data_IF_229533959250
#
_entry.id   IF_229533959250
#
_cell.length_a   1.000
_cell.length_b   1.000
_cell.length_c   1.000
_cell.angle_alpha   90.00
_cell.angle_beta   90.00
_cell.angle_gamma   90.00
#
_symmetry.space_group_name_H-M   'P 1'
#
loop_
_entity.id
_entity.type
_entity.pdbx_description
1 polymer ?
#
# COMPACT_ATOMS: atom_id res chain seq x y z
N UNK A 1 -5.85 -13.21 -23.57
CA UNK A 1 -5.89 -13.58 -22.22
C UNK A 1 -4.55 -12.91 -21.48
N UNK A 2 -4.40 -12.49 -20.70
CA UNK A 2 -3.13 -12.41 -20.10
C UNK A 2 -2.50 -12.65 -18.70
N UNK A 3 -1.62 -13.86 -19.23
CA UNK A 3 -1.17 -15.01 -18.02
C UNK A 3 -0.88 -14.27 -17.13
N UNK A 4 -1.31 -15.05 -15.63
CA UNK A 4 -1.02 -14.41 -14.71
C UNK A 4 0.08 -15.23 -14.11
N UNK A 5 1.37 -13.74 -14.07
CA UNK A 5 2.39 -15.11 -13.39
C UNK A 5 2.79 -14.72 -11.98
N UNK A 6 2.33 -15.97 -11.13
CA UNK A 6 2.70 -15.63 -9.81
C UNK A 6 4.11 -15.40 -9.20
N UNK A 7 4.51 -14.62 -8.51
CA UNK A 7 5.47 -14.00 -7.57
C UNK A 7 5.78 -14.63 -6.60
N UNK A 8 6.72 -15.58 -6.43
CA UNK A 8 7.21 -15.98 -5.33
C UNK A 8 8.11 -15.85 -4.35
N UNK A 9 7.71 -15.24 -2.87
CA UNK A 9 8.65 -14.80 -2.10
C UNK A 9 9.67 -15.72 -1.25
N UNK A 10 10.88 -15.69 -1.55
CA UNK A 10 11.49 -16.51 -1.36
C UNK A 10 12.74 -15.75 -0.14
N UNK A 11 13.40 -16.09 1.01
CA UNK A 11 14.56 -15.44 1.38
C UNK A 11 15.46 -15.90 0.89
N UNK A 12 17.08 -14.97 1.45
CA UNK A 12 17.87 -15.81 0.49
C UNK A 12 18.82 -15.73 1.86
N UNK A 13 19.03 -16.89 1.97
CA UNK A 13 19.74 -17.36 3.36
C UNK A 13 21.37 -17.72 2.53
N UNK A 14 22.69 -17.66 3.03
CA UNK A 14 23.76 -18.09 2.42
C UNK A 14 24.23 -18.72 0.61
N UNK A 15 23.29 -17.80 0.05
CA UNK A 15 23.07 -17.90 -1.73
C UNK A 15 21.75 -18.67 -2.19
N UNK A 16 21.38 -19.19 -0.97
CA UNK A 16 20.16 -20.18 -1.57
C UNK A 16 18.93 -19.28 -1.08
N UNK A 17 18.29 -19.62 -2.02
CA UNK A 17 16.47 -19.51 -2.23
C UNK A 17 15.72 -20.20 -0.87
N UNK A 18 15.35 -20.01 -0.36
CA UNK A 18 14.57 -20.60 0.91
C UNK A 18 13.07 -20.11 0.60
N UNK A 19 12.44 -21.03 0.08
CA UNK A 19 10.57 -20.64 -0.23
C UNK A 19 9.46 -20.89 0.96
N UNK A 20 9.26 -19.69 1.46
CA UNK A 20 8.02 -20.28 2.41
C UNK A 20 7.19 -21.08 2.15
N UNK A 21 6.50 -21.31 0.45
CA UNK A 21 5.81 -21.56 0.15
C UNK A 21 6.41 -23.39 -1.14
N UNK A 22 6.85 -24.18 -0.28
CA UNK A 22 8.10 -24.65 -1.53
C UNK A 22 7.27 -25.22 -2.11
N UNK A 23 5.80 -25.78 -1.89
CA UNK A 23 4.90 -26.49 -2.42
C UNK A 23 4.24 -25.84 -3.57
N UNK A 24 3.52 -25.08 -3.31
CA UNK A 24 3.20 -24.19 -4.51
C UNK A 24 3.96 -23.95 -5.48
N UNK A 25 5.57 -23.65 -5.09
CA UNK A 25 6.21 -23.34 -6.29
C UNK A 25 6.64 -24.73 -7.32
N UNK A 26 6.85 -26.01 -6.26
CA UNK A 26 7.03 -26.90 -7.34
C UNK A 26 5.64 -27.18 -8.19
N UNK A 27 4.50 -27.58 -7.82
CA UNK A 27 3.23 -27.53 -8.26
C UNK A 27 3.14 -26.65 -9.64
N UNK A 28 3.68 -25.32 -9.25
CA UNK A 28 3.89 -24.76 -10.50
C UNK A 28 4.89 -24.75 -11.76
N UNK A 29 5.61 -25.32 -11.44
CA UNK A 29 7.42 -25.70 -11.87
C UNK A 29 6.85 -26.97 -12.87
N UNK A 30 5.92 -27.84 -11.80
CA UNK A 30 5.79 -29.50 -12.70
C UNK A 30 4.84 -28.80 -14.16
N UNK A 31 3.84 -27.90 -13.90
CA UNK A 31 3.24 -27.41 -14.71
C UNK A 31 3.92 -26.90 -15.85
N UNK A 32 5.46 -26.40 -15.61
CA UNK A 32 5.93 -25.78 -17.07
C UNK A 32 7.08 -26.86 -17.38
N UNK A 33 6.61 -27.92 -17.13
CA UNK A 33 7.98 -28.79 -17.61
C UNK A 33 8.24 -29.03 -18.83
N UNK A 34 9.21 -29.17 -19.39
CA UNK A 34 9.68 -29.19 -21.23
C UNK A 34 9.52 -27.59 -21.50
N UNK A 35 9.01 -26.50 -20.77
CA UNK A 35 9.33 -25.10 -21.27
C UNK A 35 10.33 -24.44 -20.91
N UNK A 36 10.67 -23.20 -21.47
CA UNK A 36 11.99 -22.08 -20.78
C UNK A 36 11.14 -21.27 -20.37
N UNK A 37 11.51 -21.00 -18.83
CA UNK A 37 11.15 -20.23 -18.10
C UNK A 37 12.19 -18.81 -18.13
N UNK A 38 12.11 -18.05 -17.59
CA UNK A 38 12.65 -17.03 -17.11
C UNK A 38 12.42 -16.62 -15.64
N UNK A 39 13.57 -16.52 -15.30
CA UNK A 39 13.33 -16.73 -13.72
C UNK A 39 13.76 -14.57 -13.34
N UNK A 40 13.47 -14.05 -12.44
CA UNK A 40 13.69 -12.84 -12.01
C UNK A 40 13.82 -12.44 -10.69
N UNK A 41 15.09 -12.76 -10.02
CA UNK A 41 14.88 -12.40 -8.60
C UNK A 41 15.38 -10.58 -8.50
N UNK A 42 13.95 -10.09 -7.73
CA UNK A 42 14.06 -8.94 -7.17
C UNK A 42 14.05 -8.79 -5.83
N UNK A 43 15.13 -7.49 -5.23
CA UNK A 43 15.07 -7.51 -3.80
C UNK A 43 14.01 -7.03 -3.25
N UNK A 44 13.13 -8.13 -1.91
CA UNK A 44 11.88 -8.25 -1.88
C UNK A 44 11.54 -6.77 -0.87
N UNK A 45 11.15 -5.71 -1.08
CA UNK A 45 10.95 -4.81 0.03
C UNK A 45 9.51 -5.12 0.45
N UNK A 46 9.02 -5.09 1.76
CA UNK A 46 7.74 -5.25 2.38
C UNK A 46 7.36 -4.12 1.95
N UNK A 47 6.40 -4.58 1.41
CA UNK A 47 4.89 -3.51 0.95
C UNK A 47 4.58 -3.48 2.39
N UNK A 48 5.10 -2.79 3.31
CA UNK A 48 4.37 -1.87 4.54
C UNK A 48 2.96 -0.80 4.12
N UNK A 49 3.27 -0.81 2.92
CA UNK A 49 1.89 0.19 2.56
C UNK A 49 0.75 -0.99 2.55
N UNK A 50 0.93 -2.32 2.59
CA UNK A 50 -0.82 -2.96 2.68
C UNK A 50 -1.40 -2.25 4.01
N UNK A 51 -0.84 -2.21 4.63
CA UNK A 51 -1.67 -2.19 6.40
C UNK A 51 -1.70 -1.05 6.41
N UNK A 52 -1.07 -0.06 6.13
CA UNK A 52 -1.61 0.99 5.86
C UNK A 52 -1.92 2.33 5.01
N UNK A 53 -2.21 1.68 4.25
CA UNK A 53 -3.38 1.70 3.22
C UNK A 53 -5.02 1.10 3.73
N UNK A 54 -4.73 0.14 3.94
CA UNK A 54 -5.81 -0.34 4.25
C UNK A 54 -6.25 0.32 5.23
N UNK A 55 -5.92 0.74 7.06
CA UNK A 55 -5.98 1.54 7.75
C UNK A 55 -6.66 3.10 6.83
N UNK A 56 -5.90 3.39 6.13
CA UNK A 56 -6.20 5.17 5.30
C UNK A 56 -7.51 4.76 5.10
N UNK A 57 -8.22 3.63 4.07
CA UNK A 57 -9.49 3.45 3.74
C UNK A 57 -10.59 3.53 4.76
N UNK A 58 -10.35 2.90 5.61
CA UNK A 58 -10.91 3.01 6.80
C UNK A 58 -11.25 4.07 7.47
N UNK A 59 -10.57 4.59 7.73
CA UNK A 59 -9.73 5.97 8.10
C UNK A 59 -11.25 7.09 7.25
N UNK A 60 -10.98 6.87 5.65
CA UNK A 60 -11.54 7.78 4.67
C UNK A 60 -13.25 7.50 5.13
N UNK A 61 -13.50 5.78 5.19
CA UNK A 61 -14.88 5.29 5.07
C UNK A 61 -15.67 5.94 7.25
N UNK A 62 -15.00 5.85 8.01
CA UNK A 62 -15.35 6.81 9.32
C UNK A 62 -15.26 7.89 8.96
N UNK A 63 -14.62 8.91 8.08
CA UNK A 63 -15.01 10.66 8.04
C UNK A 63 -16.27 10.53 7.08
N UNK A 64 -16.06 9.52 6.43
CA UNK A 64 -17.13 9.66 4.89
C UNK A 64 -18.87 9.86 5.60
N UNK A 65 -18.67 8.37 6.97
CA UNK A 65 -19.94 8.52 7.29
C UNK A 65 -20.30 9.41 8.46
N UNK A 66 -19.38 10.04 8.92
CA UNK A 66 -19.84 11.66 10.25
C UNK A 66 -20.20 12.58 8.96
N UNK A 67 -19.45 12.82 7.99
CA UNK A 67 -19.23 13.69 7.03
C UNK A 67 -20.51 13.89 5.99
N UNK A 68 -21.03 13.04 5.73
CA UNK A 68 -21.96 12.48 4.82
C UNK A 68 -21.25 12.27 2.98
N UNK A 69 -19.74 12.51 3.14
CA UNK A 69 -19.20 12.37 1.60
C UNK A 69 -18.73 11.13 1.33
N UNK A 70 -18.52 10.79 0.31
CA UNK A 70 -17.73 9.36 -0.32
C UNK A 70 -16.06 9.38 0.00
N UNK A 71 -15.71 8.36 0.31
CA UNK A 71 -14.29 7.69 0.76
C UNK A 71 -13.55 8.21 -0.16
N UNK A 72 -13.62 8.21 -1.73
CA UNK A 72 -12.80 8.48 -3.02
C UNK A 72 -12.69 10.08 -3.22
N UNK A 73 -13.79 11.00 -2.78
CA UNK A 73 -13.79 12.00 -3.06
C UNK A 73 -12.77 12.80 -1.72
N UNK A 74 -12.94 12.22 -0.59
CA UNK A 74 -12.86 12.23 0.19
C UNK A 74 -10.51 12.23 -0.15
N UNK A 75 -10.70 10.95 -0.47
CA UNK A 75 -9.36 10.51 -0.79
C UNK A 75 -8.96 11.81 -1.91
N UNK A 76 -9.25 12.23 -2.70
CA UNK A 76 -8.81 13.23 -3.71
C UNK A 76 -8.69 14.82 -2.76
N UNK A 77 -9.81 14.81 -1.73
CA UNK A 77 -9.79 16.43 -1.73
C UNK A 77 -8.53 16.10 -0.66
N UNK A 78 -8.46 15.21 0.25
CA UNK A 78 -6.48 15.38 1.30
C UNK A 78 -5.68 15.35 0.32
N UNK A 79 -5.13 14.38 -1.01
CA UNK A 79 -4.44 14.47 -1.88
C UNK A 79 -4.18 15.87 -2.29
N UNK A 80 -5.11 16.61 -2.39
CA UNK A 80 -5.43 17.85 -2.90
C UNK A 80 -4.80 19.03 -1.70
N UNK A 81 -5.26 18.62 -0.71
CA UNK A 81 -5.02 19.27 0.74
C UNK A 81 -3.20 18.87 1.43
N UNK A 82 -2.85 17.61 1.11
CA UNK A 82 -1.59 17.54 1.99
C UNK A 82 -0.54 16.91 1.53
N UNK A 83 -0.43 16.69 -0.22
CA UNK A 83 0.14 16.02 -1.14
C UNK A 83 0.30 17.31 -2.10
N UNK A 84 -0.34 18.28 -2.34
CA UNK A 84 0.15 19.17 -3.33
C UNK A 84 1.73 19.94 -3.06
N UNK A 85 2.41 19.76 -4.34
CA UNK A 85 3.77 20.38 -3.61
C UNK A 85 3.84 22.03 -4.53
N UNK A 86 4.04 22.76 -3.70
CA UNK A 86 3.79 24.22 -4.05
C UNK A 86 5.46 24.94 -4.07
N UNK A 87 6.19 23.80 -3.81
CA UNK A 87 7.46 24.76 -4.33
C UNK A 87 7.66 25.44 -5.72
N UNK A 88 6.66 24.86 -6.77
CA UNK A 88 6.94 24.75 -8.08
C UNK A 88 6.55 26.54 -8.29
N UNK A 89 6.18 26.96 -9.98
CA UNK A 89 5.22 27.86 -9.93
C UNK A 89 3.70 27.38 -10.41
N UNK A 90 3.40 25.92 -10.55
CA UNK A 90 2.42 25.27 -10.67
C UNK A 90 2.39 24.02 -9.63
N UNK A 91 1.00 24.52 -9.03
CA UNK A 91 1.03 23.16 -7.90
C UNK A 91 0.79 22.12 -8.55
N UNK A 92 1.58 20.97 -7.95
CA UNK A 92 1.40 19.54 -8.82
C UNK A 92 0.76 18.63 -7.68
N UNK A 93 -0.44 17.67 -7.77
CA UNK A 93 -0.51 16.72 -6.54
C UNK A 93 -0.29 15.93 -6.89
N UNK A 94 0.53 15.18 -5.84
CA UNK A 94 1.71 14.19 -5.93
C UNK A 94 0.74 13.07 -5.64
N UNK A 95 1.03 11.77 -6.63
CA UNK A 95 0.15 10.70 -5.80
C UNK A 95 0.74 9.72 -5.44
N UNK A 96 -0.28 9.19 -4.19
CA UNK A 96 -0.27 8.22 -3.16
C UNK A 96 0.30 7.40 -3.36
N UNK A 97 0.75 6.73 -4.70
CA UNK A 97 1.42 5.64 -5.25
C UNK A 97 3.29 6.29 -5.30
N UNK A 98 3.63 7.27 -5.54
CA UNK A 98 4.59 7.75 -5.61
C UNK A 98 5.42 7.88 -4.13
N UNK A 99 4.53 7.57 -3.15
CA UNK A 99 5.01 8.26 -1.45
C UNK A 99 5.86 6.91 -0.88
N UNK A 100 6.78 7.34 -0.42
CA UNK A 100 7.37 6.06 0.46
C UNK A 100 6.71 5.90 2.00
N UNK A 101 7.52 5.01 2.45
CA UNK A 101 6.49 4.84 3.68
C UNK A 101 6.54 5.63 4.93
N UNK A 102 7.38 6.15 4.79
CA UNK A 102 7.73 7.91 6.16
C UNK A 102 6.82 8.62 5.49
N UNK A 103 6.98 9.02 4.50
CA UNK A 103 6.04 10.16 3.64
C UNK A 103 4.73 10.01 3.65
N UNK A 104 4.17 8.83 3.74
CA UNK A 104 2.49 8.04 3.75
C UNK A 104 2.72 8.14 5.09
N UNK A 105 3.31 8.15 6.17
CA UNK A 105 2.61 8.00 7.46
C UNK A 105 2.95 9.41 7.70
N UNK A 106 3.55 10.24 7.61
CA UNK A 106 3.18 11.81 7.91
C UNK A 106 2.06 12.05 7.13
N UNK A 107 1.70 11.65 5.90
CA UNK A 107 0.59 11.89 5.35
C UNK A 107 -0.80 11.68 5.74
N UNK A 108 -0.83 10.61 6.39
CA UNK A 108 -1.92 10.15 7.33
C UNK A 108 -1.73 11.07 9.13
N UNK A 109 -0.82 10.97 9.68
CA UNK A 109 -0.57 12.18 10.41
C UNK A 109 -1.50 13.36 10.60
N UNK A 110 -1.36 13.82 9.43
CA UNK A 110 -2.06 15.30 8.94
C UNK A 110 -3.72 15.07 8.88
N UNK A 111 -3.78 13.97 8.14
CA UNK A 111 -5.11 14.06 8.41
C UNK A 111 -5.96 13.88 9.62
N UNK A 112 -5.05 12.79 10.69
CA UNK A 112 -5.22 12.30 12.38
C UNK A 112 -5.70 13.89 12.47
N UNK A 113 -4.49 14.63 12.76
CA UNK A 113 -4.42 16.45 13.46
C UNK A 113 -5.59 16.89 13.26
N UNK A 114 -5.75 17.01 11.49
CA UNK A 114 -7.15 17.54 10.93
C UNK A 114 -8.42 17.46 11.46
N UNK A 115 -8.40 16.01 11.34
CA UNK A 115 -9.90 15.55 12.05
C UNK A 115 -10.39 15.64 13.52
N UNK A 116 -8.64 15.62 14.69
CA UNK A 116 -8.92 16.68 15.61
C UNK A 116 -9.64 17.33 16.01
N UNK A 117 -8.91 18.09 14.91
CA UNK A 117 -9.73 19.76 15.40
C UNK A 117 -10.91 19.67 14.92
N UNK A 118 -11.86 18.85 14.16
CA UNK A 118 -13.33 18.58 14.05
C UNK A 118 -13.71 17.41 14.81
N UNK A 119 -13.42 17.25 15.78
CA UNK A 119 -13.66 16.28 16.78
C UNK A 119 -13.99 15.01 16.27
N UNK A 120 -13.25 14.13 15.09
CA UNK A 120 -13.84 13.28 14.64
C UNK A 120 -12.80 11.97 15.02
N UNK A 121 -13.59 11.18 15.24
CA UNK A 121 -12.43 9.88 16.17
C UNK A 121 -11.84 8.87 15.48
N UNK A 122 -10.56 8.82 15.18
CA UNK A 122 -10.29 8.42 13.89
C UNK A 122 -9.68 6.45 14.65
N UNK A 123 -9.88 5.73 14.17
CA UNK A 123 -9.27 4.57 14.70
C UNK A 123 -7.95 4.56 14.35
N UNK A 124 -6.95 3.69 16.19
CA UNK A 124 -5.54 3.86 15.80
C UNK A 124 -4.83 2.36 15.09
N UNK A 125 -3.50 2.52 14.54
CA UNK A 125 -3.16 1.64 13.81
C UNK A 125 -2.52 0.28 14.72
N UNK A 126 -2.82 0.51 16.51
CA UNK A 126 -2.69 -0.75 16.87
C UNK A 126 -3.72 -1.36 16.93
N UNK A 127 -5.30 -0.29 16.44
CA UNK A 127 -6.82 -1.11 16.78
C UNK A 127 -6.99 -2.09 15.88
N UNK A 128 -6.68 -2.20 14.34
CA UNK A 128 -6.43 -2.56 13.27
C UNK A 128 -6.08 -3.75 13.17
N UNK A 129 -5.33 -4.70 14.47
CA UNK A 129 -4.31 -5.63 13.75
C UNK A 129 -5.05 -6.89 14.98
N UNK A 130 -6.71 -6.52 15.19
CA UNK A 130 -7.65 -7.49 15.69
C UNK A 130 -8.78 -8.31 14.18
#
# INVERSE_FOLDING_TARGET
>A
MAKIIPTFLADVEKGQLNFKRLELFKTYLNNLNGQKVLVSVKKYYRSRSTKQNSLYWIWLTCIGNEIGEEPEDLHSTFKAMFLTDRSKKFPIVKSTTSLNTFEFMEYMEKIARKMADFNINLPNPDEADL
#
